data_IF_212908640070
#
_entry.id   IF_212908640070
#
_cell.length_a   1.000
_cell.length_b   1.000
_cell.length_c   1.000
_cell.angle_alpha   90.00
_cell.angle_beta   90.00
_cell.angle_gamma   90.00
#
_symmetry.space_group_name_H-M   'P 1'
#
loop_
_entity.id
_entity.type
_entity.pdbx_description
1 polymer ?
#
# COMPACT_ATOMS: atom_id res chain seq x y z
N UNK A 1 -44.13 20.47 11.68
CA UNK A 1 -42.96 19.58 11.84
C UNK A 1 -43.66 18.48 10.57
N UNK A 2 -42.66 18.50 9.61
CA UNK A 2 -43.03 17.43 8.44
C UNK A 2 -43.32 16.18 8.94
N UNK A 3 -44.79 15.75 8.66
CA UNK A 3 -45.35 14.23 9.15
C UNK A 3 -44.94 13.55 7.54
N UNK A 4 -45.12 12.42 8.77
CA UNK A 4 -44.60 11.14 6.81
C UNK A 4 -45.36 10.95 6.52
N UNK A 5 -46.01 10.84 5.24
CA UNK A 5 -47.06 10.61 4.36
C UNK A 5 -47.60 9.29 4.17
N UNK A 6 -46.78 8.25 5.28
CA UNK A 6 -46.92 6.85 5.14
C UNK A 6 -47.43 6.63 6.88
N UNK A 7 -47.00 6.64 7.44
CA UNK A 7 -47.40 6.41 8.93
C UNK A 7 -48.34 7.61 9.92
N UNK A 8 -47.68 8.86 9.42
CA UNK A 8 -48.08 10.06 10.16
C UNK A 8 -47.66 10.85 11.18
N UNK A 9 -46.18 10.05 11.37
CA UNK A 9 -45.49 10.13 12.45
C UNK A 9 -44.30 11.26 12.27
N UNK A 10 -44.15 12.06 13.61
CA UNK A 10 -43.36 13.36 13.65
C UNK A 10 -42.21 12.87 13.21
N UNK A 11 -41.63 13.49 11.96
CA UNK A 11 -40.04 13.16 11.52
C UNK A 11 -39.27 14.18 12.23
N UNK A 12 -37.76 13.62 12.73
CA UNK A 12 -37.23 14.24 13.41
C UNK A 12 -36.43 14.91 12.47
N UNK A 13 -36.11 16.27 12.63
CA UNK A 13 -35.27 17.24 11.44
C UNK A 13 -34.49 16.75 10.66
N UNK A 14 -33.13 16.40 11.21
CA UNK A 14 -31.99 15.69 10.96
C UNK A 14 -31.71 14.12 9.74
N UNK A 15 -33.45 13.64 9.83
CA UNK A 15 -33.08 12.37 9.22
C UNK A 15 -33.88 12.06 7.84
N UNK A 16 -33.29 11.84 6.98
CA UNK A 16 -33.48 11.28 5.66
C UNK A 16 -34.84 10.59 5.45
N UNK A 17 -35.21 9.90 6.52
CA UNK A 17 -35.76 8.29 6.91
C UNK A 17 -36.97 8.74 7.86
N UNK A 18 -37.82 8.32 7.72
CA UNK A 18 -39.07 8.59 9.43
C UNK A 18 -38.52 7.61 9.99
N UNK A 19 -38.30 7.80 11.32
CA UNK A 19 -38.32 6.31 11.67
C UNK A 19 -38.77 5.69 13.03
N UNK A 20 -40.01 5.68 12.87
CA UNK A 20 -41.09 4.72 12.58
C UNK A 20 -41.35 3.50 11.53
N UNK A 21 -41.43 4.07 10.41
CA UNK A 21 -41.93 3.22 9.11
C UNK A 21 -40.68 3.09 8.47
N UNK A 22 -39.35 3.58 8.64
CA UNK A 22 -38.05 4.17 7.95
C UNK A 22 -38.19 4.59 5.71
N UNK A 23 -39.40 4.85 5.53
CA UNK A 23 -39.60 5.69 4.86
C UNK A 23 -38.81 6.83 4.16
N UNK A 24 -38.31 7.31 2.77
CA UNK A 24 -37.85 8.25 2.50
C UNK A 24 -38.42 9.34 2.32
N UNK A 25 -38.08 10.61 3.23
CA UNK A 25 -39.38 11.93 3.04
C UNK A 25 -38.84 12.78 1.61
N UNK A 26 -39.57 12.67 1.02
CA UNK A 26 -39.44 13.15 -0.23
C UNK A 26 -39.81 14.89 0.12
N UNK A 27 -37.93 15.31 -0.55
CA UNK A 27 -37.46 16.85 -0.19
C UNK A 27 -36.16 17.17 1.06
N UNK A 28 -36.12 15.61 1.56
CA UNK A 28 -34.75 15.30 2.46
C UNK A 28 -33.39 15.02 1.72
N UNK A 29 -32.83 16.49 1.52
CA UNK A 29 -31.60 15.89 1.09
C UNK A 29 -30.93 14.92 2.32
N UNK A 30 -30.10 13.93 1.72
CA UNK A 30 -29.58 13.08 2.25
C UNK A 30 -27.97 13.80 2.91
N UNK A 31 -28.37 13.71 4.60
CA UNK A 31 -26.90 14.49 5.49
C UNK A 31 -26.26 12.94 5.30
N UNK A 32 -25.24 13.06 4.88
CA UNK A 32 -24.16 11.75 4.84
C UNK A 32 -23.65 12.41 6.12
N UNK A 33 -24.00 11.27 7.37
CA UNK A 33 -23.54 11.71 8.32
C UNK A 33 -21.72 11.68 8.61
N UNK A 34 -21.55 12.87 8.98
CA UNK A 34 -19.57 13.15 8.57
C UNK A 34 -19.41 12.49 9.84
N UNK A 35 -18.66 11.57 10.33
CA UNK A 35 -18.20 10.59 11.17
C UNK A 35 -17.71 11.55 11.94
N UNK A 36 -17.98 12.50 13.03
CA UNK A 36 -17.22 12.61 14.06
C UNK A 36 -16.27 12.13 14.43
N UNK A 37 -15.22 11.91 14.33
CA UNK A 37 -13.98 10.98 15.32
C UNK A 37 -14.38 11.58 16.56
N UNK A 38 -14.57 10.64 17.86
CA UNK A 38 -14.56 11.22 18.90
C UNK A 38 -13.31 11.10 19.35
N UNK A 39 -13.40 12.59 19.59
CA UNK A 39 -11.91 12.63 20.62
C UNK A 39 -12.17 11.61 22.03
N UNK A 40 -11.16 10.33 22.24
CA UNK A 40 -11.52 9.97 23.63
C UNK A 40 -10.04 10.72 24.45
N UNK A 41 -10.93 11.37 25.51
CA UNK A 41 -10.03 11.97 26.22
C UNK A 41 -9.93 11.04 27.38
N UNK A 42 -8.52 11.17 27.99
CA UNK A 42 -8.44 10.47 29.15
C UNK A 42 -8.43 8.97 29.96
N UNK A 43 -7.57 7.82 30.06
CA UNK A 43 -7.52 7.07 31.29
C UNK A 43 -5.82 7.01 31.30
N UNK A 44 -5.19 7.68 32.32
CA UNK A 44 -3.74 7.58 32.71
C UNK A 44 -4.16 6.63 33.71
N UNK A 45 -3.83 5.50 33.89
CA UNK A 45 -3.39 4.38 34.91
C UNK A 45 -2.00 4.35 34.90
N UNK A 46 -1.34 5.03 35.74
CA UNK A 46 0.28 4.46 36.29
C UNK A 46 0.35 2.96 36.81
N UNK A 47 1.37 1.87 36.22
CA UNK A 47 1.83 1.06 36.87
C UNK A 47 2.24 1.36 37.70
N UNK A 48 2.70 0.62 38.87
CA UNK A 48 3.80 0.22 40.16
C UNK A 48 4.96 -0.02 39.52
N UNK A 49 5.82 0.91 40.33
CA UNK A 49 7.08 0.56 40.61
C UNK A 49 7.11 -0.90 40.98
N UNK A 50 8.10 -1.88 40.63
CA UNK A 50 8.96 -2.67 41.34
C UNK A 50 10.02 -2.71 40.89
N UNK A 51 10.79 -2.29 42.39
CA UNK A 51 11.98 -2.99 42.70
C UNK A 51 12.24 -3.61 42.95
N UNK A 52 12.89 -4.50 41.74
CA UNK A 52 13.96 -5.87 42.66
C UNK A 52 15.37 -5.26 42.18
N UNK A 53 16.05 -6.47 43.49
CA UNK A 53 17.02 -5.81 44.37
C UNK A 53 18.45 -6.59 43.01
N UNK A 54 19.45 -5.76 42.61
CA UNK A 54 20.83 -6.85 42.31
C UNK A 54 20.94 -7.38 43.41
N UNK A 55 21.90 -9.04 42.63
CA UNK A 55 22.66 -9.50 43.30
C UNK A 55 23.88 -9.07 42.31
N UNK A 56 25.27 -9.27 42.95
CA UNK A 56 26.61 -8.57 42.50
C UNK A 56 27.11 -9.42 41.46
N UNK A 57 28.03 -9.24 40.38
CA UNK A 57 29.04 -9.89 39.82
C UNK A 57 30.35 -10.53 40.36
N UNK A 58 30.50 -11.73 39.56
CA UNK A 58 31.69 -12.18 39.70
C UNK A 58 31.84 -13.20 38.10
N UNK A 59 33.24 -12.84 37.94
CA UNK A 59 33.94 -13.80 37.50
C UNK A 59 33.98 -13.63 35.47
N UNK A 60 35.20 -12.92 34.84
CA UNK A 60 35.32 -13.55 33.76
C UNK A 60 35.96 -14.81 33.50
N UNK A 61 36.72 -15.01 31.91
CA UNK A 61 35.94 -15.59 30.90
C UNK A 61 36.42 -17.15 30.61
N UNK A 62 35.37 -17.73 30.64
CA UNK A 62 36.16 -19.67 29.93
C UNK A 62 35.25 -19.89 28.44
N UNK A 63 36.03 -20.12 27.35
CA UNK A 63 36.11 -20.50 25.98
C UNK A 63 35.16 -21.93 25.80
N UNK A 64 33.85 -22.32 25.81
CA UNK A 64 33.57 -23.53 25.74
C UNK A 64 33.37 -23.45 24.05
N UNK A 65 34.26 -23.97 23.20
CA UNK A 65 34.13 -24.41 22.02
C UNK A 65 33.44 -25.48 21.57
N UNK A 66 31.82 -25.52 21.87
CA UNK A 66 31.02 -26.67 21.61
C UNK A 66 31.37 -27.08 19.70
N UNK A 67 31.92 -27.67 19.47
CA UNK A 67 31.58 -28.34 18.57
C UNK A 67 31.22 -29.76 18.47
N UNK A 68 29.87 -28.82 17.62
CA UNK A 68 28.39 -29.66 16.98
C UNK A 68 28.94 -30.80 15.75
N UNK A 69 29.47 -31.78 16.29
CA UNK A 69 29.46 -33.02 15.26
C UNK A 69 28.24 -33.37 15.06
N UNK A 70 27.86 -33.16 13.95
CA UNK A 70 26.69 -33.80 13.09
C UNK A 70 26.70 -35.00 12.71
N UNK A 71 26.69 -35.59 13.43
CA UNK A 71 26.46 -37.44 13.45
C UNK A 71 25.12 -37.39 11.91
N UNK A 72 25.21 -37.68 10.94
CA UNK A 72 24.60 -38.18 9.95
C UNK A 72 23.71 -39.75 10.42
N UNK A 73 23.34 -39.35 10.86
CA UNK A 73 22.26 -40.51 10.96
C UNK A 73 20.98 -41.41 9.50
N UNK A 74 21.87 -42.27 8.95
CA UNK A 74 21.07 -43.01 8.24
C UNK A 74 18.96 -42.92 8.44
N UNK A 75 18.38 -42.71 7.68
CA UNK A 75 17.14 -42.60 8.45
C UNK A 75 16.14 -43.84 8.21
N UNK A 76 16.22 -44.95 9.55
CA UNK A 76 15.66 -46.04 9.56
C UNK A 76 14.25 -45.80 9.09
N UNK A 77 13.48 -46.54 8.37
CA UNK A 77 12.37 -46.52 7.60
C UNK A 77 11.23 -46.72 8.61
N UNK A 78 10.48 -46.35 9.60
CA UNK A 78 9.45 -46.95 10.37
C UNK A 78 7.81 -46.88 9.43
N UNK A 79 7.64 -47.88 9.75
CA UNK A 79 5.70 -48.36 9.09
C UNK A 79 4.82 -46.98 9.43
N UNK A 80 3.98 -46.29 8.62
CA UNK A 80 2.68 -45.60 9.13
C UNK A 80 1.85 -46.20 9.96
N UNK A 81 1.88 -45.80 11.24
CA UNK A 81 1.05 -46.34 12.42
C UNK A 81 -0.34 -45.40 11.73
N UNK A 82 -1.63 -46.29 11.97
CA UNK A 82 -2.77 -46.14 11.21
C UNK A 82 -3.23 -44.76 12.27
N UNK A 83 -3.21 -43.49 12.43
CA UNK A 83 -3.74 -42.40 12.68
C UNK A 83 -5.22 -42.10 12.25
N UNK A 84 -6.54 -43.04 13.23
CA UNK A 84 -7.79 -42.89 13.38
C UNK A 84 -8.13 -41.25 13.33
N UNK A 85 -8.69 -40.44 12.01
CA UNK A 85 -9.03 -39.13 12.07
C UNK A 85 -10.31 -39.52 12.50
N UNK A 86 -10.42 -38.73 13.95
CA UNK A 86 -11.81 -38.13 14.73
C UNK A 86 -12.07 -37.10 13.64
N UNK A 87 -13.75 -37.88 12.65
CA UNK A 87 -13.91 -37.26 12.09
C UNK A 87 -15.55 -36.07 13.14
N UNK A 88 -15.20 -35.03 13.51
CA UNK A 88 -16.36 -34.23 13.91
C UNK A 88 -17.15 -34.09 12.96
N UNK A 89 -18.01 -34.37 13.61
CA UNK A 89 -19.54 -34.37 12.32
C UNK A 89 -19.75 -32.79 12.52
N UNK A 90 -19.50 -32.06 11.39
CA UNK A 90 -20.39 -30.63 11.10
C UNK A 90 -21.62 -31.14 10.69
N UNK A 91 -22.50 -30.71 11.49
CA UNK A 91 -23.96 -30.76 11.46
C UNK A 91 -24.00 -29.90 10.25
N UNK A 92 -24.60 -30.52 9.02
CA UNK A 92 -25.46 -29.48 7.94
C UNK A 92 -26.65 -29.34 8.63
N UNK A 93 -26.74 -27.35 8.33
CA UNK A 93 -28.14 -26.84 9.25
C UNK A 93 -28.70 -26.74 7.06
N UNK A 94 -29.80 -27.70 6.94
CA UNK A 94 -30.45 -27.76 5.77
C UNK A 94 -31.03 -26.38 6.11
N UNK A 95 -30.93 -25.05 4.70
CA UNK A 95 -31.66 -24.04 5.30
C UNK A 95 -33.12 -24.76 4.64
N UNK A 96 -34.05 -24.32 5.94
CA UNK A 96 -35.16 -24.01 5.36
C UNK A 96 -35.46 -22.87 5.48
N UNK A 97 -35.74 -22.11 4.52
CA UNK A 97 -36.29 -20.91 4.43
C UNK A 97 -36.74 -20.79 2.89
N UNK A 98 -38.09 -20.72 2.12
CA UNK A 98 -38.62 -20.73 0.86
C UNK A 98 -38.02 -19.57 0.52
N UNK A 99 -37.58 -19.16 -0.62
CA UNK A 99 -37.52 -17.35 -1.31
C UNK A 99 -38.62 -16.72 -1.51
N UNK A 100 -38.92 -15.77 -0.68
CA UNK A 100 -39.62 -14.51 -0.83
C UNK A 100 -39.82 -14.45 -2.43
N UNK A 101 -40.92 -14.33 -2.85
CA UNK A 101 -41.10 -14.02 -4.37
C UNK A 101 -40.75 -12.36 -4.58
N UNK A 102 -39.84 -12.13 -5.04
CA UNK A 102 -39.18 -11.01 -5.63
C UNK A 102 -39.86 -10.75 -6.64
N UNK A 103 -40.91 -9.79 -6.16
CA UNK A 103 -41.38 -8.53 -6.98
C UNK A 103 -40.44 -7.79 -8.16
N UNK A 104 -40.90 -8.05 -9.13
CA UNK A 104 -39.94 -7.23 -10.09
C UNK A 104 -41.11 -5.59 -10.34
N UNK A 105 -40.18 -5.08 -9.59
CA UNK A 105 -40.42 -3.55 -9.63
C UNK A 105 -39.91 -3.06 -11.19
N UNK A 106 -41.19 -3.12 -11.49
CA UNK A 106 -41.31 -2.00 -13.11
C UNK A 106 -41.26 -0.27 -12.63
N UNK A 107 -40.01 -0.14 -13.17
CA UNK A 107 -39.33 1.29 -13.27
C UNK A 107 -39.96 2.22 -14.47
N UNK A 108 -41.42 2.16 -14.07
CA UNK A 108 -42.11 3.06 -15.04
C UNK A 108 -41.45 4.47 -15.05
N UNK A 109 -40.43 4.38 -16.50
CA UNK A 109 -40.05 5.49 -17.05
C UNK A 109 -40.85 6.71 -18.02
N UNK A 110 -41.31 7.47 -17.42
CA UNK A 110 -42.01 8.33 -18.00
C UNK A 110 -41.14 9.27 -18.55
N UNK A 111 -41.30 8.94 -20.15
CA UNK A 111 -40.69 10.20 -20.58
C UNK A 111 -41.43 11.84 -20.44
N UNK A 112 -40.83 12.77 -19.78
CA UNK A 112 -41.44 13.99 -20.00
C UNK A 112 -40.62 14.59 -21.45
N UNK A 113 -41.21 14.37 -22.57
CA UNK A 113 -40.92 15.18 -23.54
C UNK A 113 -41.06 16.66 -23.33
N UNK A 114 -39.41 16.91 -23.80
CA UNK A 114 -39.26 18.23 -23.55
C UNK A 114 -39.88 19.22 -24.93
N UNK A 115 -40.80 19.44 -24.78
CA UNK A 115 -41.31 20.34 -26.21
C UNK A 115 -40.13 21.72 -25.97
N UNK A 116 -39.75 21.89 -27.37
CA UNK A 116 -39.13 22.97 -27.86
C UNK A 116 -40.09 23.85 -28.30
N UNK A 117 -40.47 25.04 -27.03
CA UNK A 117 -40.53 26.05 -27.82
C UNK A 117 -39.93 27.42 -28.80
N UNK A 118 -40.29 27.32 -29.70
CA UNK A 118 -39.51 28.53 -30.89
C UNK A 118 -40.63 29.67 -30.71
N UNK A 119 -39.88 30.87 -30.35
CA UNK A 119 -40.80 32.20 -31.05
C UNK A 119 -39.54 33.46 -30.75
N UNK A 120 -39.52 34.40 -31.69
CA UNK A 120 -38.95 34.80 -32.81
C UNK A 120 -38.43 36.22 -32.92
N UNK A 121 -37.53 36.52 -34.01
CA UNK A 121 -36.42 37.04 -34.58
C UNK A 121 -36.75 38.57 -33.87
N UNK A 122 -35.63 39.08 -33.60
CA UNK A 122 -35.26 40.52 -33.53
C UNK A 122 -34.09 40.62 -34.36
N UNK A 123 -33.58 41.97 -35.75
CA UNK A 123 -33.26 42.06 -36.28
C UNK A 123 -32.11 43.31 -35.96
N UNK A 124 -30.79 42.36 -35.59
CA UNK A 124 -29.68 43.84 -35.58
C UNK A 124 -28.34 43.42 -36.19
N UNK A 125 -27.99 44.22 -37.63
CA UNK A 125 -27.25 43.88 -38.42
C UNK A 125 -25.74 43.97 -37.70
N UNK A 126 -24.75 43.05 -37.87
CA UNK A 126 -23.35 42.98 -38.27
C UNK A 126 -22.34 41.96 -39.49
N UNK A 127 -22.23 42.49 -40.62
CA UNK A 127 -21.36 42.12 -41.39
C UNK A 127 -20.38 40.86 -41.00
N UNK A 128 -20.86 39.89 -42.20
CA UNK A 128 -19.91 38.65 -42.36
C UNK A 128 -18.72 38.64 -42.70
N UNK A 129 -17.76 37.75 -42.26
CA UNK A 129 -16.78 37.07 -43.14
C UNK A 129 -17.35 35.89 -43.35
N UNK A 130 -17.11 36.35 -45.06
CA UNK A 130 -17.28 34.46 -45.71
C UNK A 130 -16.05 33.29 -45.10
N UNK A 131 -17.30 32.06 -44.49
CA UNK A 131 -15.96 30.95 -43.98
C UNK A 131 -17.30 29.77 -44.77
N UNK A 132 -16.01 28.99 -45.68
CA UNK A 132 -16.24 27.79 -46.28
C UNK A 132 -16.84 27.26 -45.44
N UNK A 133 -17.89 25.83 -46.54
CA UNK A 133 -18.84 25.12 -45.96
C UNK A 133 -18.08 23.94 -45.53
N UNK A 134 -18.34 24.14 -44.21
CA UNK A 134 -17.66 22.78 -43.09
C UNK A 134 -18.65 21.49 -43.94
N UNK A 135 -18.05 20.16 -44.28
CA UNK A 135 -19.00 19.23 -44.72
C UNK A 135 -19.56 19.14 -43.62
N UNK A 136 -20.90 18.98 -43.26
CA UNK A 136 -21.94 18.31 -42.37
C UNK A 136 -21.51 16.45 -42.51
N UNK A 137 -20.97 16.47 -41.61
CA UNK A 137 -20.69 14.76 -41.27
C UNK A 137 -21.89 14.48 -40.55
N UNK A 138 -22.56 13.85 -41.60
CA UNK A 138 -24.09 13.08 -41.45
C UNK A 138 -23.49 11.95 -39.80
N UNK A 139 -24.05 12.53 -38.64
CA UNK A 139 -24.02 11.82 -37.53
C UNK A 139 -25.13 11.03 -36.91
N UNK A 140 -25.49 10.79 -37.79
CA UNK A 140 -26.54 9.78 -37.88
C UNK A 140 -26.65 7.87 -37.97
N UNK A 141 -25.22 7.71 -38.01
CA UNK A 141 -24.59 6.26 -37.73
C UNK A 141 -25.24 6.18 -36.28
N UNK A 142 -26.50 5.51 -36.21
CA UNK A 142 -26.67 4.85 -34.82
C UNK A 142 -25.64 3.73 -34.77
N UNK A 143 -25.43 4.10 -33.55
CA UNK A 143 -23.99 2.82 -33.44
C UNK A 143 -24.94 1.13 -33.41
N UNK A 144 -25.29 0.62 -34.22
CA UNK A 144 -25.50 -1.02 -33.97
C UNK A 144 -25.81 -1.38 -32.77
N UNK A 145 -27.32 -1.62 -32.27
CA UNK A 145 -27.47 -2.05 -30.98
C UNK A 145 -26.78 -3.23 -30.47
N UNK A 146 -25.19 -3.56 -30.59
CA UNK A 146 -24.10 -5.24 -30.50
C UNK A 146 -25.03 -5.35 -29.03
N UNK A 147 -25.46 -6.86 -28.86
CA UNK A 147 -26.12 -7.63 -27.93
C UNK A 147 -24.95 -7.41 -26.85
N UNK A 148 -24.42 -6.80 -25.70
CA UNK A 148 -23.75 -6.80 -24.85
C UNK A 148 -24.19 -8.30 -23.96
N UNK A 149 -22.97 -9.49 -24.46
CA UNK A 149 -23.31 -10.52 -23.99
C UNK A 149 -23.42 -10.47 -22.45
N UNK A 150 -24.81 -11.37 -21.82
CA UNK A 150 -24.82 -11.19 -20.27
C UNK A 150 -23.59 -11.45 -19.50
N UNK A 151 -22.73 -10.18 -19.15
CA UNK A 151 -22.08 -10.76 -18.24
C UNK A 151 -22.50 -11.52 -16.62
N UNK A 152 -21.44 -12.26 -15.93
CA UNK A 152 -22.07 -13.06 -15.01
C UNK A 152 -22.92 -12.51 -13.93
N UNK A 153 -23.93 -12.47 -13.25
CA UNK A 153 -24.75 -11.43 -12.09
C UNK A 153 -23.96 -10.95 -11.49
N UNK A 154 -23.29 -9.24 -11.45
CA UNK A 154 -22.43 -8.94 -10.53
C UNK A 154 -22.98 -8.31 -9.48
N UNK A 155 -22.88 -9.28 -8.02
CA UNK A 155 -23.23 -9.08 -6.97
C UNK A 155 -23.80 -7.47 -6.63
N UNK A 156 -24.84 -6.99 -6.45
CA UNK A 156 -25.20 -5.96 -5.52
C UNK A 156 -23.90 -5.15 -4.50
N UNK A 157 -23.38 -6.35 -3.93
CA UNK A 157 -22.73 -6.09 -3.09
C UNK A 157 -21.28 -5.74 -3.87
N UNK A 158 -20.50 -5.91 -4.69
CA UNK A 158 -19.97 -5.92 -5.51
C UNK A 158 -19.63 -4.69 -6.73
N UNK A 159 -20.92 -4.23 -6.47
CA UNK A 159 -21.20 -2.84 -7.22
C UNK A 159 -21.00 -1.72 -5.92
N UNK A 160 -21.91 -2.08 -4.41
CA UNK A 160 -21.43 -1.16 -3.90
C UNK A 160 -20.46 -0.60 -3.17
N UNK A 161 -19.28 -2.24 -3.92
CA UNK A 161 -17.96 -2.26 -2.97
C UNK A 161 -17.14 -1.00 -3.95
N UNK A 162 -17.63 -1.07 -5.17
CA UNK A 162 -17.00 -0.70 -6.06
C UNK A 162 -17.41 0.96 -6.27
N UNK A 163 -18.65 1.20 -5.60
CA UNK A 163 -19.10 2.86 -5.78
C UNK A 163 -18.44 3.24 -4.15
N UNK A 164 -18.09 2.43 -3.25
CA UNK A 164 -17.74 3.00 -2.30
C UNK A 164 -15.76 2.80 -1.80
N UNK A 165 -15.15 2.56 -3.29
CA UNK A 165 -13.94 2.91 -3.45
C UNK A 165 -13.50 4.32 -3.38
N UNK A 166 -12.81 4.76 -2.45
CA UNK A 166 -12.47 6.03 -2.71
C UNK A 166 -11.44 6.94 -3.91
N UNK A 167 -11.99 8.15 -4.19
CA UNK A 167 -12.08 8.52 -5.22
C UNK A 167 -10.13 8.90 -5.19
N UNK A 168 -9.01 8.98 -4.63
CA UNK A 168 -7.94 9.34 -4.50
C UNK A 168 -7.22 8.22 -2.95
N UNK A 169 -7.26 6.92 -3.16
CA UNK A 169 -6.72 5.93 -2.24
C UNK A 169 -5.23 6.86 -1.68
N UNK A 170 -5.51 6.60 -0.08
CA UNK A 170 -4.19 7.12 0.65
C UNK A 170 -3.94 8.79 0.54
N UNK A 171 -4.19 9.60 -0.46
CA UNK A 171 -3.81 11.13 -0.59
C UNK A 171 -3.14 11.76 0.71
N UNK A 172 -3.52 11.58 1.69
CA UNK A 172 -3.63 12.05 2.82
C UNK A 172 -2.49 11.29 3.74
N UNK A 173 -2.59 9.77 3.37
CA UNK A 173 -1.25 8.94 4.29
C UNK A 173 -0.15 9.28 3.55
N UNK A 174 -0.14 9.20 1.90
CA UNK A 174 1.51 9.81 1.67
C UNK A 174 2.05 10.83 1.72
N UNK A 175 0.93 11.88 1.98
CA UNK A 175 1.00 13.26 2.24
C UNK A 175 1.89 13.25 3.76
N UNK A 176 1.03 12.71 4.48
CA UNK A 176 1.72 12.27 6.03
C UNK A 176 2.97 11.85 6.15
N UNK A 177 3.15 10.42 5.82
CA UNK A 177 4.33 9.74 5.55
C UNK A 177 5.22 10.34 4.96
N UNK A 178 5.59 11.28 4.18
CA UNK A 178 6.54 11.88 3.29
C UNK A 178 6.62 13.08 3.86
N UNK A 179 6.01 13.80 4.79
CA UNK A 179 6.47 15.21 5.97
C UNK A 179 6.80 14.08 7.07
N UNK A 180 6.40 13.33 7.73
CA UNK A 180 7.17 12.77 8.82
C UNK A 180 8.43 11.59 8.43
N UNK A 181 8.22 11.03 7.28
CA UNK A 181 10.02 10.19 7.31
C UNK A 181 10.94 11.38 6.49
N UNK A 182 10.53 12.39 5.58
CA UNK A 182 11.51 13.22 5.80
C UNK A 182 12.33 14.45 6.73
N UNK A 183 11.54 14.18 7.53
CA UNK A 183 11.58 15.27 8.78
C UNK A 183 12.72 13.88 9.73
N UNK A 184 12.15 13.06 10.24
CA UNK A 184 12.83 11.87 10.23
C UNK A 184 14.31 11.89 9.70
N UNK A 185 14.18 11.64 8.67
CA UNK A 185 15.49 11.88 7.92
C UNK A 185 16.44 12.49 8.08
N UNK A 186 15.74 13.38 7.81
CA UNK A 186 16.85 14.94 7.78
C UNK A 186 17.18 15.54 8.78
N UNK A 187 16.80 14.94 10.25
CA UNK A 187 17.27 15.02 11.56
C UNK A 187 18.35 13.66 12.00
N UNK A 188 18.34 12.42 11.39
CA UNK A 188 19.05 11.62 11.09
C UNK A 188 20.43 11.98 10.30
N UNK A 189 19.96 12.38 9.22
CA UNK A 189 21.30 13.36 8.31
C UNK A 189 21.54 14.27 8.88
N UNK A 190 21.25 15.16 9.69
CA UNK A 190 21.97 16.54 10.20
C UNK A 190 22.97 15.32 11.16
N UNK A 191 22.33 14.39 12.15
CA UNK A 191 23.24 14.14 13.15
C UNK A 191 24.67 13.43 13.16
N UNK A 192 24.48 12.55 11.37
CA UNK A 192 25.68 11.82 10.94
C UNK A 192 25.97 12.25 10.59
N UNK A 193 25.93 13.25 9.61
CA UNK A 193 26.66 13.83 8.24
C UNK A 193 27.53 14.93 8.46
N UNK A 194 27.81 15.94 9.69
CA UNK A 194 28.51 16.97 9.75
C UNK A 194 28.56 17.43 8.74
N UNK A 195 29.66 18.58 7.99
CA UNK A 195 29.67 19.88 6.99
C UNK A 195 30.04 19.23 5.78
N UNK A 196 29.70 18.17 5.23
CA UNK A 196 30.31 17.46 4.24
C UNK A 196 29.32 17.59 2.80
N UNK A 197 29.50 18.54 1.66
CA UNK A 197 28.70 18.74 0.88
C UNK A 197 27.62 17.85 0.10
N UNK A 198 27.61 15.75 0.50
CA UNK A 198 26.69 15.06 0.27
C UNK A 198 25.99 14.74 1.56
N UNK A 199 25.88 16.00 2.55
CA UNK A 199 25.20 15.93 3.64
C UNK A 199 23.72 16.92 3.32
N UNK A 200 24.79 17.72 2.89
CA UNK A 200 23.29 18.89 1.91
C UNK A 200 22.95 18.45 1.18
N UNK A 201 23.45 17.68 0.05
CA UNK A 201 22.61 16.93 -1.12
C UNK A 201 21.14 16.19 -0.27
N UNK A 202 21.65 15.22 0.40
CA UNK A 202 20.89 14.47 1.38
C UNK A 202 19.96 15.62 1.99
N UNK A 203 19.87 16.26 2.54
CA UNK A 203 19.08 16.97 3.06
C UNK A 203 18.53 18.15 2.82
N UNK A 204 19.38 18.61 1.28
CA UNK A 204 18.43 18.97 0.17
C UNK A 204 16.79 18.32 -0.26
N UNK A 205 17.12 16.77 -0.74
CA UNK A 205 16.46 15.90 -1.26
C UNK A 205 15.01 15.97 -0.31
N UNK A 206 15.67 15.68 0.80
CA UNK A 206 14.41 15.21 2.09
C UNK A 206 13.59 16.47 2.32
N UNK A 207 13.88 18.07 2.31
CA UNK A 207 13.61 19.00 2.24
C UNK A 207 13.08 18.99 0.36
N UNK A 208 13.20 19.02 -0.25
CA UNK A 208 12.33 18.75 -1.21
C UNK A 208 11.10 17.63 -1.54
N UNK A 209 11.08 16.47 -0.71
CA UNK A 209 9.87 15.38 -1.07
C UNK A 209 9.23 16.01 0.43
N UNK A 210 9.83 16.62 1.28
CA UNK A 210 8.83 17.33 2.45
C UNK A 210 7.90 18.62 1.31
N UNK A 211 8.31 19.04 0.76
CA UNK A 211 8.00 20.27 0.37
C UNK A 211 6.80 20.15 -0.80
N UNK A 212 7.58 19.30 -1.85
CA UNK A 212 6.10 18.51 -2.33
C UNK A 212 5.12 18.32 -2.32
N UNK A 213 6.06 17.33 -1.09
CA UNK A 213 4.11 16.70 -0.12
C UNK A 213 3.28 18.38 0.44
N UNK A 214 3.68 18.78 0.34
CA UNK A 214 3.31 20.23 1.06
C UNK A 214 2.39 20.66 0.29
N UNK A 215 3.06 20.89 -1.05
CA UNK A 215 2.23 22.14 -1.80
C UNK A 215 0.92 20.92 -2.81
N UNK A 216 -0.05 21.96 -2.78
CA UNK A 216 -1.48 21.83 -3.57
C UNK A 216 -1.02 21.47 -4.67
N UNK A 217 -0.66 20.42 -5.54
CA UNK A 217 -0.97 19.46 -6.61
C UNK A 217 -1.98 18.44 -6.75
N UNK A 218 -1.85 18.04 -8.24
CA UNK A 218 -2.86 17.04 -8.12
C UNK A 218 -2.67 16.12 -7.74
N UNK A 219 -3.44 15.26 -7.28
CA UNK A 219 -2.62 13.60 -6.99
C UNK A 219 -1.72 12.79 -7.68
N UNK A 220 -1.70 12.96 -9.01
CA UNK A 220 -0.84 12.52 -9.85
C UNK A 220 0.25 12.81 -10.22
N UNK A 221 -0.03 14.74 -10.04
CA UNK A 221 1.66 15.01 -10.50
C UNK A 221 2.23 15.26 -9.15
N UNK A 222 1.68 15.05 -8.08
CA UNK A 222 2.09 15.00 -6.47
C UNK A 222 2.90 13.42 -6.64
N UNK A 223 2.37 12.45 -6.63
CA UNK A 223 2.59 11.00 -6.66
C UNK A 223 3.89 10.59 -7.77
N UNK A 224 4.20 11.63 -8.73
CA UNK A 224 5.17 11.47 -9.43
C UNK A 224 6.37 12.31 -9.30
N UNK A 225 6.35 13.37 -9.03
CA UNK A 225 7.27 14.34 -7.91
C UNK A 225 7.77 13.47 -7.11
N UNK A 226 6.62 13.26 -6.25
CA UNK A 226 7.47 12.67 -4.80
C UNK A 226 8.30 11.17 -4.83
N UNK A 227 7.71 10.25 -6.14
CA UNK A 227 8.73 9.10 -6.64
C UNK A 227 9.91 9.34 -6.99
N UNK A 228 9.94 10.87 -8.17
CA UNK A 228 11.26 10.88 -8.85
C UNK A 228 12.14 10.99 -8.18
N UNK A 229 11.79 12.30 -7.01
CA UNK A 229 12.59 12.61 -5.71
C UNK A 229 12.93 11.49 -5.48
N UNK A 230 11.96 10.58 -4.84
CA UNK A 230 13.26 9.29 -4.04
C UNK A 230 13.50 8.56 -5.05
N UNK A 231 13.39 8.28 -5.90
CA UNK A 231 14.10 7.47 -6.89
C UNK A 231 15.35 8.23 -7.09
N UNK A 232 15.60 9.59 -7.56
CA UNK A 232 17.02 10.61 -7.00
C UNK A 232 17.29 10.15 -5.83
N UNK A 233 17.09 9.74 -4.63
CA UNK A 233 17.59 10.01 -3.54
C UNK A 233 17.54 8.59 -3.42
N UNK A 234 17.08 7.65 -3.46
CA UNK A 234 17.76 6.01 -3.38
C UNK A 234 19.28 5.93 -4.53
N UNK A 235 18.84 6.68 -6.05
CA UNK A 235 19.68 6.37 -6.86
C UNK A 235 21.04 7.34 -6.41
N UNK A 236 21.26 8.36 -5.02
CA UNK A 236 22.59 8.92 -4.76
C UNK A 236 22.95 8.23 -3.78
N UNK A 237 21.97 7.33 -3.01
CA UNK A 237 22.36 6.25 -2.11
C UNK A 237 23.26 4.97 -2.23
N UNK A 238 22.81 5.02 -3.43
CA UNK A 238 23.28 3.51 -4.10
C UNK A 238 24.54 3.67 -4.95
N UNK A 239 24.54 4.98 -5.47
CA UNK A 239 25.71 5.56 -5.98
C UNK A 239 26.77 5.80 -5.00
N UNK A 240 26.86 6.19 -4.00
CA UNK A 240 27.89 6.41 -2.77
C UNK A 240 27.96 4.83 -2.11
N UNK A 241 26.97 3.39 -2.43
CA UNK A 241 27.44 2.44 -1.96
C UNK A 241 28.51 1.94 -2.63
N UNK A 242 28.41 2.32 -4.16
CA UNK A 242 29.31 1.60 -5.20
C UNK A 242 30.37 2.34 -5.04
N UNK A 243 30.55 3.58 -5.05
CA UNK A 243 31.86 3.37 -4.67
C UNK A 243 32.60 3.25 -3.34
N UNK A 244 31.99 2.84 -2.24
CA UNK A 244 32.59 2.01 -1.45
C UNK A 244 32.97 0.44 -1.43
N UNK A 245 32.43 -0.22 -3.10
CA UNK A 245 32.93 -1.08 -3.04
C UNK A 245 31.73 -1.74 -2.58
N UNK A 246 30.74 -1.89 -2.14
CA UNK A 246 29.82 -2.25 -1.40
C UNK A 246 28.49 -2.86 -2.69
N UNK A 247 28.34 -4.46 -2.38
CA UNK A 247 27.94 -4.82 -3.58
C UNK A 247 26.91 -4.59 -4.05
N UNK A 248 26.62 -4.55 -5.82
CA UNK A 248 25.34 -4.17 -6.42
C UNK A 248 23.79 -4.33 -6.36
N UNK A 249 24.24 -5.70 -5.28
CA UNK A 249 23.10 -6.39 -4.72
C UNK A 249 21.80 -5.21 -4.31
N UNK A 250 22.62 -3.89 -3.31
CA UNK A 250 22.03 -2.67 -2.81
C UNK A 250 20.44 -2.44 -3.71
N UNK A 251 21.14 -2.57 -5.46
CA UNK A 251 20.30 -1.49 -6.31
C UNK A 251 18.91 -2.67 -6.78
N UNK A 252 19.34 -4.13 -6.15
CA UNK A 252 18.29 -4.96 -6.58
C UNK A 252 17.45 -4.90 -5.91
N UNK A 253 18.11 -4.95 -4.29
CA UNK A 253 16.51 -4.93 -3.09
C UNK A 253 16.15 -3.60 -3.48
N UNK A 254 16.25 -2.63 -3.29
CA UNK A 254 15.86 -0.93 -3.38
C UNK A 254 15.09 -1.48 -4.58
N UNK A 255 15.14 -1.42 -5.53
CA UNK A 255 14.48 -1.56 -6.85
C UNK A 255 13.03 -2.81 -6.55
N UNK A 256 13.63 -3.79 -5.99
CA UNK A 256 12.81 -4.93 -5.59
C UNK A 256 11.46 -4.92 -4.94
N UNK A 257 11.76 -3.71 -3.76
CA UNK A 257 11.41 -3.10 -2.45
C UNK A 257 10.14 -2.15 -2.73
N UNK A 258 10.73 -0.95 -3.75
CA UNK A 258 9.67 -0.28 -4.49
C UNK A 258 8.59 -1.21 -5.28
N UNK A 259 9.02 -1.79 -6.07
CA UNK A 259 8.04 -2.66 -7.03
C UNK A 259 7.36 -3.56 -6.27
N UNK A 260 7.54 -4.25 -5.32
CA UNK A 260 6.90 -5.04 -4.40
C UNK A 260 6.01 -4.10 -3.26
N UNK A 261 6.57 -3.27 -2.72
CA UNK A 261 5.58 -2.82 -1.95
C UNK A 261 4.12 -1.93 -2.85
N UNK A 262 5.11 -0.66 -3.75
CA UNK A 262 4.05 -0.51 -4.49
C UNK A 262 3.09 -1.50 -5.28
N UNK A 263 3.08 -2.78 -5.37
CA UNK A 263 2.18 -3.46 -6.41
C UNK A 263 1.38 -4.48 -5.34
N UNK A 264 1.66 -4.28 -4.05
CA UNK A 264 0.87 -4.80 -3.42
C UNK A 264 -0.35 -3.67 -2.56
N UNK A 265 0.33 -2.34 -2.47
CA UNK A 265 -0.31 -1.46 -1.94
C UNK A 265 -1.33 -1.44 -3.55
N UNK A 266 -1.09 -1.32 -4.48
CA UNK A 266 -1.76 -1.34 -5.77
C UNK A 266 -2.74 -2.60 -5.51
N UNK A 267 -2.65 -3.63 -5.69
CA UNK A 267 -4.01 -4.33 -5.21
C UNK A 267 -4.54 -4.49 -4.06
N UNK A 268 -4.27 -4.00 -3.05
CA UNK A 268 -5.10 -3.77 -1.81
C UNK A 268 -6.28 -3.01 -2.74
N UNK A 269 -5.91 -1.80 -3.37
CA UNK A 269 -6.68 -1.02 -3.97
C UNK A 269 -7.73 -1.66 -4.85
N UNK A 270 -7.11 -2.24 -6.30
CA UNK A 270 -7.24 -2.96 -7.38
C UNK A 270 -6.93 -4.05 -7.28
N UNK A 271 -7.96 -4.91 -6.45
CA UNK A 271 -7.78 -6.66 -6.32
C UNK A 271 -8.50 -7.14 -7.92
N UNK A 272 -9.46 -6.92 -8.32
CA UNK A 272 -9.18 -7.62 -9.73
C UNK A 272 -8.52 -7.42 -10.57
N UNK A 273 -7.35 -6.49 -10.63
CA UNK A 273 -7.02 -6.14 -12.34
C UNK A 273 -5.95 -6.70 -12.49
N UNK A 274 -5.75 -7.23 -13.88
CA UNK A 274 -4.96 -8.27 -14.19
C UNK A 274 -3.61 -7.36 -13.98
N UNK A 275 -3.41 -6.21 -14.43
CA UNK A 275 -2.04 -5.10 -14.26
C UNK A 275 -1.46 -5.39 -12.65
N UNK A 276 -2.50 -5.54 -11.50
CA UNK A 276 -1.62 -5.76 -10.56
C UNK A 276 -1.01 -7.36 -9.80
N UNK A 277 -1.93 -8.01 -10.52
CA UNK A 277 -1.43 -9.53 -10.37
C UNK A 277 0.62 -9.49 -11.22
N UNK A 278 0.64 -8.93 -12.59
CA UNK A 278 1.56 -9.01 -13.06
C UNK A 278 2.94 -7.84 -12.56
N UNK A 279 1.85 -6.55 -11.79
CA UNK A 279 3.02 -6.18 -11.28
C UNK A 279 3.78 -6.75 -9.65
N UNK A 280 3.03 -7.21 -9.01
CA UNK A 280 3.10 -7.91 -7.77
C UNK A 280 3.97 -9.37 -8.25
N UNK A 281 3.83 -9.98 -9.32
CA UNK A 281 4.92 -10.97 -9.85
C UNK A 281 6.27 -10.30 -10.14
N UNK A 282 6.12 -9.39 -10.88
CA UNK A 282 7.66 -8.81 -11.16
C UNK A 282 8.12 -8.40 -9.57
N UNK A 283 7.35 -7.70 -8.64
CA UNK A 283 7.97 -7.65 -7.22
C UNK A 283 8.35 -8.67 -6.84
N UNK A 284 7.95 -10.08 -6.85
CA UNK A 284 8.46 -11.61 -6.42
C UNK A 284 9.49 -11.62 -6.81
N UNK A 285 9.37 -11.74 -8.35
CA UNK A 285 10.56 -12.48 -9.24
C UNK A 285 12.11 -11.15 -8.88
N UNK A 286 11.64 -10.18 -8.68
CA UNK A 286 12.91 -9.04 -8.25
C UNK A 286 13.27 -9.57 -6.97
N UNK A 287 12.54 -9.90 -6.03
CA UNK A 287 13.09 -9.96 -4.66
C UNK A 287 13.68 -11.36 -4.66
N UNK A 288 13.16 -11.99 -5.36
CA UNK A 288 13.79 -13.35 -5.32
C UNK A 288 15.06 -13.23 -5.98
N UNK A 289 15.05 -12.70 -7.20
CA UNK A 289 16.37 -12.78 -8.09
C UNK A 289 17.53 -12.23 -6.84
N UNK A 290 17.27 -11.25 -6.33
CA UNK A 290 18.24 -10.65 -4.44
C UNK A 290 18.28 -11.47 -4.13
N UNK A 291 17.33 -12.06 -3.40
CA UNK A 291 17.63 -13.36 -2.36
C UNK A 291 19.03 -14.47 -3.00
N UNK A 292 18.33 -14.80 -4.34
CA UNK A 292 19.64 -15.45 -4.93
C UNK A 292 20.82 -14.71 -4.98
N UNK A 293 20.70 -13.48 -5.42
CA UNK A 293 22.13 -13.16 -5.63
C UNK A 293 22.82 -12.51 -4.56
N UNK A 294 22.41 -12.28 -3.25
CA UNK A 294 23.21 -11.95 -1.90
C UNK A 294 23.43 -13.21 -1.29
N UNK A 295 23.35 -14.27 -2.19
CA UNK A 295 23.58 -15.67 -0.87
C UNK A 295 22.29 -16.18 0.13
N UNK A 296 21.20 -15.34 0.18
CA UNK A 296 20.57 -15.36 1.11
C UNK A 296 19.69 -17.19 1.58
N UNK A 297 20.29 -17.90 1.09
CA UNK A 297 19.95 -19.15 1.23
C UNK A 297 21.46 -19.87 1.26
N UNK A 298 22.23 -19.30 1.41
CA UNK A 298 23.99 -19.76 2.10
C UNK A 298 24.08 -18.84 3.39
N UNK A 299 22.89 -18.04 3.81
CA UNK A 299 23.43 -17.54 5.26
C UNK A 299 22.78 -17.95 6.44
N UNK A 300 21.92 -19.35 6.15
CA UNK A 300 21.27 -20.22 7.14
C UNK A 300 22.59 -20.77 8.05
N UNK A 301 23.14 -21.26 7.35
CA UNK A 301 24.58 -22.05 7.56
C UNK A 301 25.76 -21.51 8.77
N UNK A 302 25.99 -20.65 8.64
CA UNK A 302 27.08 -19.90 9.08
C UNK A 302 26.29 -18.73 10.44
N UNK A 303 25.72 -19.70 11.58
CA UNK A 303 25.19 -18.17 12.71
C UNK A 303 26.59 -18.60 13.50
N UNK A 304 27.59 -17.35 13.96
CA UNK A 304 28.52 -17.18 14.76
C UNK A 304 27.54 -16.73 15.76
N UNK A 305 28.23 -16.86 17.09
CA UNK A 305 27.25 -16.26 18.15
C UNK A 305 27.09 -14.62 18.30
N UNK A 306 27.81 -13.87 17.38
CA UNK A 306 27.92 -12.71 17.54
C UNK A 306 26.58 -11.77 16.46
N UNK A 307 25.68 -10.45 17.09
CA UNK A 307 24.10 -10.46 16.22
C UNK A 307 24.72 -9.58 14.70
N UNK A 308 25.79 -9.11 14.52
CA UNK A 308 26.43 -8.89 13.40
C UNK A 308 26.69 -10.11 11.86
N UNK A 309 26.44 -11.21 12.83
CA UNK A 309 26.28 -12.57 11.62
C UNK A 309 24.88 -12.73 11.44
N UNK A 310 24.42 -13.06 12.64
CA UNK A 310 22.48 -13.81 12.21
C UNK A 310 21.48 -12.51 11.95
N UNK A 311 22.08 -11.16 12.18
CA UNK A 311 20.61 -10.34 12.04
C UNK A 311 20.85 -9.62 11.45
N UNK A 312 21.44 -10.01 9.86
CA UNK A 312 21.71 -9.86 8.45
C UNK A 312 20.60 -10.91 7.68
N UNK A 313 21.80 -12.44 8.52
CA UNK A 313 20.41 -13.47 7.71
C UNK A 313 19.03 -13.43 7.65
N UNK A 314 18.67 -13.33 9.21
CA UNK A 314 17.21 -13.23 9.91
C UNK A 314 16.73 -12.17 8.75
N UNK A 315 16.78 -11.05 8.22
CA UNK A 315 16.32 -9.99 7.41
C UNK A 315 16.01 -10.64 6.20
N UNK A 316 17.24 -11.29 5.42
CA UNK A 316 17.38 -12.30 4.17
C UNK A 316 16.33 -13.09 4.40
N UNK A 317 16.13 -13.94 5.49
CA UNK A 317 15.01 -14.94 5.23
C UNK A 317 13.06 -14.59 5.59
N UNK A 318 13.69 -13.40 6.06
CA UNK A 318 12.01 -12.57 6.45
C UNK A 318 11.69 -12.11 5.17
N UNK A 319 12.78 -11.54 4.34
CA UNK A 319 12.63 -11.07 2.60
C UNK A 319 12.16 -12.15 1.60
N UNK A 320 12.62 -13.41 2.18
CA UNK A 320 12.33 -14.19 1.49
C UNK A 320 10.76 -14.77 1.67
N UNK A 321 10.42 -15.05 3.25
CA UNK A 321 9.02 -15.31 3.23
C UNK A 321 8.03 -14.38 2.91
N UNK A 322 7.91 -13.06 2.99
CA UNK A 322 7.50 -12.23 2.37
C UNK A 322 7.11 -12.36 1.05
N UNK A 323 8.21 -12.89 0.57
CA UNK A 323 7.78 -12.61 -1.11
C UNK A 323 7.16 -13.81 -1.31
N UNK A 324 7.36 -15.11 -0.35
CA UNK A 324 6.10 -16.56 -0.73
C UNK A 324 4.60 -16.03 0.17
N UNK A 325 4.80 -15.32 0.93
CA UNK A 325 3.17 -14.78 1.62
C UNK A 325 2.46 -13.33 0.23
N UNK A 326 3.58 -12.71 0.02
CA UNK A 326 3.11 -12.17 -0.99
C UNK A 326 2.29 -13.13 -2.51
N UNK A 327 2.75 -14.37 -2.48
CA UNK A 327 1.96 -14.87 -3.58
C UNK A 327 0.70 -15.72 -3.13
N UNK A 328 0.49 -14.77 -1.65
CA UNK A 328 -0.76 -15.38 -1.53
C UNK A 328 -1.86 -14.06 -1.98
N UNK A 329 -1.10 -12.90 -2.21
CA UNK A 329 -1.45 -12.23 -3.09
C UNK A 329 -2.65 -12.44 -4.20
N UNK A 330 -2.26 -13.50 -4.62
CA UNK A 330 -2.67 -14.51 -6.05
C UNK A 330 -4.07 -15.29 -5.58
N UNK A 331 -4.37 -15.44 -4.44
CA UNK A 331 -5.52 -15.71 -4.19
C UNK A 331 -6.61 -15.05 -4.26
N UNK A 332 -8.27 -15.86 -4.15
CA UNK A 332 -9.37 -15.13 -5.04
C UNK A 332 -9.63 -13.58 -4.45
N UNK A 333 -9.93 -12.81 -5.20
CA UNK A 333 -10.94 -11.35 -5.63
C UNK A 333 -11.41 -11.01 -3.88
N UNK A 334 -12.21 -12.28 -3.67
CA UNK A 334 -13.09 -12.49 -2.12
C UNK A 334 -11.77 -11.92 -1.46
N UNK A 335 -10.64 -12.17 -1.23
CA UNK A 335 -10.03 -11.82 -0.03
C UNK A 335 -9.28 -10.13 -0.32
N UNK A 336 -8.82 -9.69 0.86
CA UNK A 336 -7.85 -8.45 1.49
C UNK A 336 -6.67 -9.28 1.10
N UNK A 337 -6.81 -10.33 0.94
CA UNK A 337 -5.34 -11.23 1.07
C UNK A 337 -4.16 -9.90 1.83
N UNK A 338 -4.46 -9.79 3.16
CA UNK A 338 -2.98 -8.66 3.99
C UNK A 338 -2.69 -7.77 3.47
N UNK A 339 -2.35 -7.38 2.00
CA UNK A 339 -1.65 -6.77 0.66
C UNK A 339 -0.98 -5.68 1.37
N UNK A 340 -1.90 -4.93 2.27
CA UNK A 340 -1.34 -3.60 2.78
C UNK A 340 -0.52 -3.67 3.61
N UNK A 341 -0.81 -4.93 4.73
CA UNK A 341 -0.05 -5.23 5.80
C UNK A 341 1.09 -5.62 5.19
N UNK A 342 1.15 -6.47 3.84
CA UNK A 342 2.34 -6.98 3.57
C UNK A 342 3.33 -6.20 3.02
N UNK A 343 2.44 -5.21 2.27
CA UNK A 343 3.54 -3.73 1.68
C UNK A 343 4.34 -3.08 3.05
N UNK A 344 3.50 -3.01 4.28
CA UNK A 344 4.02 -1.96 5.21
C UNK A 344 5.03 -2.47 6.05
N UNK A 345 5.03 -4.32 5.91
CA UNK A 345 6.21 -5.22 6.53
C UNK A 345 7.65 -5.59 5.80
N UNK A 346 7.02 -5.17 4.03
CA UNK A 346 8.11 -5.11 3.62
C UNK A 346 9.00 -3.93 3.38
N UNK A 347 8.47 -2.79 3.65
CA UNK A 347 9.17 -1.53 3.60
C UNK A 347 9.57 -1.01 5.03
N UNK A 348 9.15 -1.74 5.96
CA UNK A 348 9.92 -1.62 7.29
C UNK A 348 10.46 -2.85 7.21
N UNK A 349 10.27 -3.91 7.34
CA UNK A 349 12.03 -5.10 6.98
C UNK A 349 13.27 -4.51 6.27
N UNK A 350 12.79 -3.78 5.23
CA UNK A 350 13.81 -2.82 4.44
C UNK A 350 14.60 -1.86 5.19
N UNK A 351 13.57 -1.28 5.96
CA UNK A 351 14.18 0.07 7.15
C UNK A 351 15.42 -0.59 7.89
N UNK A 352 14.57 -1.52 8.39
CA UNK A 352 15.28 -2.62 9.70
C UNK A 352 16.98 -3.42 9.11
N UNK A 353 16.71 -3.76 7.77
CA UNK A 353 18.06 -4.13 7.32
C UNK A 353 18.72 -3.21 6.65
N UNK A 354 18.59 -2.26 6.54
CA UNK A 354 19.13 -1.20 6.38
C UNK A 354 19.62 -0.19 7.54
N UNK A 355 18.97 -0.13 8.32
CA UNK A 355 19.82 0.29 9.86
C UNK A 355 20.67 -0.92 10.36
N UNK A 356 20.80 -2.37 9.92
CA UNK A 356 20.98 -2.88 10.56
C UNK A 356 22.80 -3.09 10.11
N UNK A 357 22.40 -2.79 8.22
CA UNK A 357 23.76 -2.45 7.56
C UNK A 357 24.75 -1.51 8.42
N UNK A 358 23.92 -0.47 8.52
CA UNK A 358 24.49 0.83 8.77
C UNK A 358 25.26 0.78 10.20
N UNK A 359 24.17 -0.32 11.56
CA UNK A 359 25.15 -0.39 12.31
C UNK A 359 26.31 -0.99 12.81
N UNK A 360 25.74 -2.14 11.62
CA UNK A 360 27.78 -3.41 11.31
C UNK A 360 28.78 -2.07 10.86
N UNK A 361 28.20 -1.55 10.30
CA UNK A 361 29.36 -0.59 9.54
C UNK A 361 29.85 0.51 10.62
N UNK A 362 29.00 0.63 12.18
CA UNK A 362 29.65 1.82 12.64
C UNK A 362 30.12 1.01 13.53
N UNK A 363 29.49 0.00 14.18
CA UNK A 363 30.23 -0.93 15.39
C UNK A 363 30.80 -2.14 15.50
N UNK A 364 31.96 -2.22 14.34
CA UNK A 364 32.37 -3.57 13.62
C UNK A 364 33.01 -4.58 15.08
N UNK A 365 32.89 -5.99 14.89
CA UNK A 365 33.20 -7.07 15.92
C UNK A 365 34.85 -7.01 16.35
N UNK A 366 35.35 -6.64 15.21
CA UNK A 366 36.82 -6.34 15.05
C UNK A 366 37.07 -5.19 15.51
N UNK A 367 37.69 -4.45 16.34
CA UNK A 367 38.80 -3.90 17.18
C UNK A 367 39.25 -2.57 15.63
N UNK A 368 38.84 -2.87 14.80
CA UNK A 368 39.30 -1.66 13.53
C UNK A 368 38.18 -0.59 13.58
N UNK A 369 39.03 0.27 13.08
CA UNK A 369 38.05 1.88 12.53
C UNK A 369 36.29 1.73 12.05
N UNK A 370 35.98 2.16 12.35
CA UNK A 370 34.42 2.60 11.70
C UNK A 370 34.70 2.61 10.45
N UNK A 371 33.96 1.40 9.27
CA UNK A 371 34.38 1.15 8.56
C UNK A 371 33.09 2.25 7.37
N UNK A 372 32.12 3.11 7.84
CA UNK A 372 31.61 4.47 7.42
C UNK A 372 31.81 5.13 7.69
N UNK A 373 32.07 6.19 7.18
CA UNK A 373 31.76 7.47 7.48
C UNK A 373 30.76 8.10 7.64
N UNK A 374 30.49 9.28 8.81
CA UNK A 374 29.09 9.74 8.56
C UNK A 374 28.30 10.06 6.77
N UNK A 375 29.30 11.30 6.47
CA UNK A 375 28.72 11.60 5.36
C UNK A 375 27.60 10.58 4.70
N UNK A 376 28.15 9.58 4.54
CA UNK A 376 27.39 7.83 3.83
C UNK A 376 26.26 7.44 4.65
N UNK A 377 26.66 7.57 5.95
CA UNK A 377 25.50 7.34 6.33
C UNK A 377 24.41 7.98 6.36
N UNK A 378 24.24 9.67 6.63
CA UNK A 378 23.52 10.56 5.60
C UNK A 378 22.96 10.39 4.61
N UNK A 379 24.12 10.09 2.80
CA UNK A 379 23.35 9.18 2.20
C UNK A 379 22.27 8.17 2.11
N UNK A 380 22.58 7.35 3.09
CA UNK A 380 21.80 6.12 3.43
C UNK A 380 20.55 6.46 3.89
N UNK A 381 20.52 7.22 4.98
CA UNK A 381 19.51 7.05 5.84
C UNK A 381 18.29 8.15 4.71
N UNK A 382 18.64 9.20 3.81
CA UNK A 382 18.27 9.77 2.82
C UNK A 382 17.46 8.90 1.49
N UNK A 383 18.32 7.91 1.31
CA UNK A 383 18.20 6.30 0.08
C UNK A 383 16.86 5.89 0.93
N UNK A 384 17.05 5.39 2.27
CA UNK A 384 16.44 4.49 2.96
C UNK A 384 14.60 5.83 3.02
N UNK A 385 14.83 6.69 3.29
CA UNK A 385 13.39 7.10 3.42
C UNK A 385 12.89 7.18 1.67
N UNK A 386 14.23 7.87 0.69
CA UNK A 386 13.51 7.32 -0.44
C UNK A 386 12.50 6.52 -1.00
N UNK A 387 13.24 5.33 -1.07
CA UNK A 387 13.26 4.02 -1.29
C UNK A 387 11.71 3.72 -0.72
N UNK A 388 11.61 4.30 0.96
CA UNK A 388 10.11 4.32 1.01
C UNK A 388 9.30 5.06 0.46
N UNK A 389 9.23 6.31 0.33
CA UNK A 389 8.70 6.82 -0.13
C UNK A 389 7.83 6.89 -2.36
N UNK A 390 9.02 6.09 -2.58
CA UNK A 390 8.97 5.81 -4.00
C UNK A 390 8.35 4.56 -3.49
N UNK A 391 8.50 3.20 -2.86
CA UNK A 391 7.35 2.87 -3.10
C UNK A 391 5.77 2.80 -2.94
N UNK A 392 5.40 3.96 -2.12
CA UNK A 392 4.29 4.33 -1.72
C UNK A 392 3.77 5.05 -2.35
N UNK A 393 4.60 5.98 -3.70
CA UNK A 393 4.42 6.71 -4.44
C UNK A 393 3.86 6.06 -5.43
N UNK A 394 4.62 4.82 -5.92
CA UNK A 394 4.09 4.22 -7.35
C UNK A 394 2.90 3.08 -7.17
N UNK A 395 2.53 2.86 -5.84
CA UNK A 395 1.28 2.39 -6.12
C UNK A 395 0.10 3.02 -6.28
N UNK A 396 0.53 5.01 -6.54
CA UNK A 396 -0.53 6.04 -7.16
C UNK A 396 -0.12 5.96 -8.65
N UNK A 397 0.65 5.96 -8.38
CA UNK A 397 0.74 6.02 -10.52
C UNK A 397 0.63 4.48 -10.92
N UNK A 398 0.67 3.13 -10.43
CA UNK A 398 -0.17 2.59 -10.91
C UNK A 398 -1.61 2.53 -10.64
N UNK A 399 -2.54 3.34 -9.99
CA UNK A 399 -3.81 3.52 -9.79
C UNK A 399 -3.96 4.69 -11.22
N UNK A 400 -3.05 5.55 -11.45
CA UNK A 400 -3.73 6.50 -12.55
C UNK A 400 -3.07 5.82 -13.55
N UNK A 401 -1.96 5.14 -13.86
CA UNK A 401 -1.90 4.27 -15.17
C UNK A 401 -3.21 3.26 -15.79
N UNK A 402 -3.42 2.37 -14.26
CA UNK A 402 -4.56 1.86 -14.60
C UNK A 402 -6.13 2.53 -15.29
N UNK A 403 -6.06 3.42 -14.50
CA UNK A 403 -7.39 4.51 -14.52
C UNK A 403 -6.97 5.03 -16.55
N UNK A 404 -6.02 5.39 -16.66
CA UNK A 404 -5.62 5.80 -17.98
C UNK A 404 -6.06 4.33 -19.42
N UNK A 405 -5.62 3.27 -19.35
CA UNK A 405 -5.49 2.07 -19.43
C UNK A 405 -7.26 1.93 -19.77
N UNK A 406 -8.15 2.40 -18.95
CA UNK A 406 -9.63 1.67 -18.93
C UNK A 406 -10.69 2.60 -19.52
N UNK A 407 -9.78 4.00 -20.12
CA UNK A 407 -10.43 5.04 -20.57
C UNK A 407 -10.60 5.03 -21.98
N UNK A 408 -9.71 4.32 -22.74
CA UNK A 408 -9.25 3.55 -24.15
C UNK A 408 -10.81 3.08 -24.81
N UNK A 409 -11.68 3.03 -25.41
CA UNK A 409 -12.47 2.27 -25.43
C UNK A 409 -12.44 0.91 -26.89
#
# INVERSE_FOLDING_TARGET
MPKCNSCEGKVLRTDAFCGTCGEPVPGGKPVVPISREFKLADALVEPERSRGTLPPEAGAPASARAVAVVAVSDPELDEPEKLTVSRTAIREREPQSEPAPVLPLHRKKSGTGSKRQVEPAAAESRSEPITAPRPELDSGASVPNMPIPPGPPILASDLLREQMRPSSPGEKALRVASVVLSALGALGVLLTGGLHPLTFVALALLIMTATLALTPMSYRARATAIFSAGAVATAVALWQQALRGIAPEGVILASATILLSGSLLFRAYYRGARLARVAVTLGVLALGAWFFASGGHESLVMLDGHWQSWAPAVTHLSFGLLALLSLMAFMDSSTRGGSHVWAAAVLTLYSVHIALLVATGIWPVDEGPARIEGPAVAAILAGLVGTVLAGLALAQILVAAHRAGSRTP
#
